data_IF_049277122443
#
_entry.id   IF_049277122443
#
_cell.length_a   1.000
_cell.length_b   1.000
_cell.length_c   1.000
_cell.angle_alpha   90.00
_cell.angle_beta   90.00
_cell.angle_gamma   90.00
#
_symmetry.space_group_name_H-M   'P 1'
#
loop_
_entity.id
_entity.type
_entity.pdbx_description
1 polymer ?
#
# COMPACT_ATOMS: atom_id res chain seq x y z
N UNK A 1 -13.42 -63.88 -1.22
CA UNK A 1 -14.06 -62.28 -0.63
C UNK A 1 -13.44 -61.32 0.13
N UNK A 2 -12.69 -60.86 -0.47
CA UNK A 2 -12.58 -59.19 -1.32
C UNK A 2 -13.14 -58.33 -0.41
N UNK A 3 -12.11 -57.35 -0.22
CA UNK A 3 -11.66 -56.44 -0.61
C UNK A 3 -10.18 -55.77 -0.17
N UNK A 4 -8.80 -56.29 -1.12
CA UNK A 4 -7.84 -55.85 -0.81
C UNK A 4 -7.27 -54.24 -1.47
N UNK A 5 -8.44 -53.78 -1.59
CA UNK A 5 -8.62 -52.79 -2.66
C UNK A 5 -8.88 -51.45 -2.11
N UNK A 6 -8.01 -50.99 -1.25
CA UNK A 6 -8.43 -49.79 -0.39
C UNK A 6 -7.07 -49.68 -0.34
N UNK A 7 -6.18 -49.80 -0.86
CA UNK A 7 -4.72 -48.95 -0.97
C UNK A 7 -4.96 -48.29 -2.25
N UNK A 8 -4.51 -47.35 -2.17
CA UNK A 8 -4.51 -46.15 -3.75
C UNK A 8 -5.81 -46.45 -4.13
N UNK A 9 -6.43 -44.41 -3.46
CA UNK A 9 -7.49 -43.98 -3.87
C UNK A 9 -7.08 -42.78 -3.55
N UNK A 10 -5.97 -41.91 -4.46
CA UNK A 10 -5.91 -40.18 -4.31
C UNK A 10 -5.30 -39.29 -3.01
N UNK A 11 -4.47 -39.20 -3.09
CA UNK A 11 -3.25 -38.57 -3.65
C UNK A 11 -4.00 -38.04 -4.66
N UNK A 12 -4.73 -37.02 -4.77
CA UNK A 12 -4.10 -36.04 -5.77
C UNK A 12 -5.18 -34.79 -5.83
N UNK A 13 -4.39 -33.66 -5.84
CA UNK A 13 -5.04 -32.11 -5.96
C UNK A 13 -5.28 -31.53 -4.36
N UNK A 14 -4.74 -31.65 -3.46
CA UNK A 14 -5.22 -30.60 -2.91
C UNK A 14 -3.85 -29.68 -3.25
N UNK A 15 -3.76 -28.98 -4.69
CA UNK A 15 -3.12 -27.53 -5.07
C UNK A 15 -2.79 -27.07 -4.03
N UNK A 16 -1.46 -27.25 -3.46
CA UNK A 16 -0.80 -26.11 -2.66
C UNK A 16 -0.93 -24.96 -3.36
N UNK A 17 -1.88 -24.16 -3.27
CA UNK A 17 -1.72 -22.66 -4.02
C UNK A 17 -0.38 -22.39 -3.67
N UNK A 18 0.22 -22.51 -4.39
CA UNK A 18 1.85 -21.61 -4.53
C UNK A 18 1.49 -20.44 -4.38
N UNK A 19 0.95 -19.29 -3.77
CA UNK A 19 1.24 -17.86 -3.92
C UNK A 19 2.39 -17.64 -3.82
N UNK A 20 2.89 -17.55 -5.34
CA UNK A 20 4.22 -16.76 -5.68
C UNK A 20 3.53 -15.08 -4.76
N UNK A 21 4.62 -15.63 -3.37
CA UNK A 21 4.21 -14.57 -2.64
C UNK A 21 3.91 -13.19 -3.56
N UNK A 22 2.80 -12.80 -3.22
CA UNK A 22 1.78 -11.30 -4.22
C UNK A 22 2.65 -10.34 -3.45
N UNK A 23 3.66 -10.08 -4.40
CA UNK A 23 4.88 -8.94 -4.38
C UNK A 23 3.50 -7.58 -4.44
N UNK A 24 3.38 -6.80 -3.18
CA UNK A 24 3.10 -5.50 -3.16
C UNK A 24 4.01 -4.68 -4.19
N UNK A 25 3.54 -3.83 -5.11
CA UNK A 25 4.07 -3.09 -6.27
C UNK A 25 3.82 -1.80 -5.87
N UNK A 26 2.18 -1.13 -5.35
CA UNK A 26 1.80 0.24 -5.53
C UNK A 26 1.13 -0.06 -4.35
N UNK A 27 0.71 1.16 -3.66
CA UNK A 27 -0.06 1.22 -2.58
C UNK A 27 -1.04 2.91 -3.38
N UNK A 28 -2.01 2.68 -2.79
CA UNK A 28 -2.90 3.82 -2.82
C UNK A 28 -3.57 4.05 -1.81
N UNK A 29 -3.97 5.30 -1.23
CA UNK A 29 -4.93 5.68 0.08
C UNK A 29 -5.92 6.34 -0.63
N UNK A 30 -7.22 5.78 -0.41
CA UNK A 30 -8.45 5.35 -1.02
C UNK A 30 -9.52 6.90 0.05
N UNK A 31 -9.67 7.73 -0.52
CA UNK A 31 -10.65 8.26 0.51
C UNK A 31 -11.77 9.30 -0.65
N UNK A 32 -12.81 9.97 0.51
CA UNK A 32 -13.64 10.88 -0.09
C UNK A 32 -12.93 11.80 0.54
N UNK A 33 -12.64 12.83 -0.62
CA UNK A 33 -11.58 14.47 0.14
C UNK A 33 -12.60 15.32 0.59
N UNK A 34 -14.22 15.34 0.48
CA UNK A 34 -14.94 15.87 1.15
C UNK A 34 -15.50 15.60 2.61
N UNK A 35 -16.65 15.01 2.36
CA UNK A 35 -16.86 14.55 4.40
C UNK A 35 -16.09 13.65 4.95
N UNK A 36 -15.20 12.47 4.51
CA UNK A 36 -14.06 11.86 5.49
C UNK A 36 -13.23 12.47 5.89
N UNK A 37 -12.14 12.68 4.99
CA UNK A 37 -10.98 13.38 5.10
C UNK A 37 -11.20 14.83 6.13
N UNK A 38 -12.14 15.52 6.23
CA UNK A 38 -12.27 16.66 7.02
C UNK A 38 -12.18 16.03 8.39
N UNK A 39 -12.35 14.60 8.67
CA UNK A 39 -12.19 14.30 10.08
C UNK A 39 -11.34 13.83 10.60
N UNK A 40 -10.18 14.23 9.16
CA UNK A 40 -8.50 12.94 9.59
C UNK A 40 -7.91 14.42 9.24
N UNK A 41 -7.21 15.19 9.78
CA UNK A 41 -6.48 16.57 9.25
C UNK A 41 -5.50 15.85 9.24
N UNK A 42 -4.72 15.45 10.08
CA UNK A 42 -3.23 14.76 9.91
C UNK A 42 -2.98 13.41 8.51
N UNK A 43 -4.06 12.88 8.39
CA UNK A 43 -4.35 12.23 6.90
C UNK A 43 -4.06 13.54 5.37
N UNK A 44 -5.39 13.66 5.90
CA UNK A 44 -5.32 15.18 4.69
C UNK A 44 -4.03 15.51 4.44
N UNK A 45 -3.32 16.14 5.62
CA UNK A 45 -2.12 17.27 5.13
C UNK A 45 -1.05 16.05 4.58
N UNK A 46 -0.72 15.13 5.19
CA UNK A 46 0.22 13.89 4.59
C UNK A 46 -0.40 13.42 3.23
N UNK A 47 -1.25 13.56 2.54
CA UNK A 47 -1.88 13.74 1.08
C UNK A 47 -1.45 14.71 0.33
N UNK A 48 -1.52 15.32 1.17
CA UNK A 48 -1.44 17.12 0.25
C UNK A 48 0.49 17.70 0.34
N UNK A 49 1.08 17.26 1.29
CA UNK A 49 2.72 17.56 1.28
C UNK A 49 3.41 16.23 1.52
N UNK A 50 3.05 15.11 1.91
CA UNK A 50 4.27 14.00 2.02
C UNK A 50 3.81 13.35 0.81
N UNK A 51 2.48 12.33 0.36
CA UNK A 51 2.64 11.15 -0.64
C UNK A 51 3.34 11.17 -2.08
N UNK A 52 3.95 12.46 -2.16
CA UNK A 52 4.52 12.74 -3.34
C UNK A 52 6.05 12.72 -2.84
N UNK A 53 6.35 12.51 -2.05
CA UNK A 53 7.78 11.87 -1.45
C UNK A 53 7.88 10.42 -1.28
N UNK A 54 6.96 9.55 -1.73
CA UNK A 54 7.19 8.20 -1.62
C UNK A 54 6.91 7.25 -2.89
N UNK A 55 7.49 6.51 -3.63
CA UNK A 55 7.57 5.94 -4.73
C UNK A 55 6.54 4.73 -4.86
N UNK A 56 5.52 4.52 -5.67
CA UNK A 56 4.78 3.92 -6.16
C UNK A 56 3.30 4.05 -4.98
N UNK A 57 3.38 5.00 -4.50
CA UNK A 57 2.03 5.94 -3.38
C UNK A 57 1.05 6.70 -4.16
N UNK A 58 0.00 6.42 -4.09
CA UNK A 58 -0.92 7.81 -4.65
C UNK A 58 -2.10 7.89 -3.64
N UNK A 59 -2.49 8.71 -4.16
CA UNK A 59 -4.00 9.27 -3.20
C UNK A 59 -5.22 9.04 -4.72
N UNK A 60 -6.45 7.99 -4.13
CA UNK A 60 -7.45 8.15 -5.20
C UNK A 60 -8.92 8.59 -4.46
N UNK A 61 -9.37 9.48 -4.66
CA UNK A 61 -10.82 9.96 -4.52
C UNK A 61 -11.69 9.04 -4.70
N UNK A 62 -12.51 8.44 -3.23
CA UNK A 62 -13.53 7.85 -3.46
C UNK A 62 -14.88 8.36 -2.55
N UNK A 63 -15.51 8.66 -3.07
CA UNK A 63 -17.27 9.20 -2.67
C UNK A 63 -17.34 8.18 -1.53
N UNK A 64 -18.06 8.87 -0.73
CA UNK A 64 -18.39 8.29 0.61
C UNK A 64 -17.37 7.19 1.51
N UNK A 65 -15.91 6.69 0.74
CA UNK A 65 -15.29 5.99 1.79
C UNK A 65 -14.54 6.88 2.56
N UNK A 66 -14.30 5.94 4.06
CA UNK A 66 -13.01 6.47 5.06
C UNK A 66 -11.53 6.63 4.34
N UNK A 67 -10.93 7.10 4.94
CA UNK A 67 -9.37 6.97 4.24
C UNK A 67 -9.07 5.28 4.56
N UNK A 68 -8.34 4.62 3.78
CA UNK A 68 -7.68 3.56 3.64
C UNK A 68 -6.97 3.51 2.57
N UNK A 69 -5.92 2.59 3.69
CA UNK A 69 -4.47 2.37 2.50
C UNK A 69 -5.46 0.72 1.71
N UNK A 70 -4.30 0.30 0.50
CA UNK A 70 -4.66 -0.52 -0.19
C UNK A 70 -3.50 -0.54 -1.10
N UNK A 71 -3.05 -1.84 -0.62
CA UNK A 71 -2.05 -2.73 -1.43
C UNK A 71 -2.79 -3.13 -2.68
N UNK A 72 -1.68 -2.92 -3.91
CA UNK A 72 -1.70 -3.46 -5.14
C UNK A 72 -0.31 -4.22 -5.34
N UNK A 73 -0.55 -5.57 -6.29
CA UNK A 73 0.04 -5.80 -7.05
C UNK A 73 0.90 -5.36 -8.27
N UNK A 74 1.73 -5.93 -8.50
CA UNK A 74 2.29 -5.56 -10.04
C UNK A 74 1.21 -5.42 -11.35
N UNK A 75 -0.18 -6.04 -11.41
CA UNK A 75 -1.04 -6.33 -11.97
C UNK A 75 -2.77 -5.63 -11.45
N UNK A 76 -2.09 -4.46 -11.14
CA UNK A 76 -3.41 -3.87 -10.20
C UNK A 76 -4.41 -4.50 -9.59
N UNK A 77 -3.86 -5.80 -8.75
CA UNK A 77 -4.86 -6.55 -7.86
C UNK A 77 -5.11 -6.21 -6.63
N UNK A 78 -6.13 -5.81 -5.71
CA UNK A 78 -5.72 -5.87 -4.78
C UNK A 78 -5.73 -6.68 -4.08
N UNK A 79 -4.26 -6.50 -3.07
CA UNK A 79 -4.36 -7.74 -2.21
C UNK A 79 -4.26 -7.49 -0.42
N UNK A 80 -4.20 -6.44 -0.72
CA UNK A 80 -4.70 -5.75 1.18
C UNK A 80 -5.00 -4.47 1.10
N UNK A 81 -5.86 -4.21 2.06
CA UNK A 81 -7.05 -3.59 2.12
C UNK A 81 -6.61 -2.63 3.74
N UNK A 82 -6.38 -2.07 4.36
CA UNK A 82 -6.41 -1.63 5.97
C UNK A 82 -7.14 0.18 6.42
N UNK A 83 -7.74 0.35 7.11
CA UNK A 83 -8.15 1.45 7.76
C UNK A 83 -6.99 2.02 7.95
N UNK A 84 -6.67 3.51 7.21
CA UNK A 84 -5.77 4.84 7.72
C UNK A 84 -5.90 5.17 8.55
N UNK A 85 -5.33 4.81 9.83
CA UNK A 85 -6.13 5.43 11.06
C UNK A 85 -4.71 5.77 11.79
N UNK A 86 -3.90 6.83 10.80
CA UNK A 86 -3.11 7.18 11.84
C UNK A 86 -3.51 8.04 12.74
N UNK A 87 -2.56 8.38 13.88
CA UNK A 87 -2.52 9.79 14.77
C UNK A 87 -1.83 10.85 14.28
N UNK A 88 -0.84 10.67 13.69
CA UNK A 88 0.13 11.58 13.12
C UNK A 88 0.73 11.29 11.75
N UNK A 89 1.27 12.59 11.10
CA UNK A 89 1.26 12.58 9.81
C UNK A 89 2.93 11.86 9.65
N UNK A 90 3.74 11.30 10.96
CA UNK A 90 5.20 10.27 11.23
C UNK A 90 4.50 9.19 10.87
N UNK A 91 3.55 8.76 11.81
CA UNK A 91 3.03 7.56 11.87
C UNK A 91 2.56 6.87 10.64
N UNK A 92 2.03 7.81 9.50
CA UNK A 92 1.48 7.59 7.80
C UNK A 92 2.96 6.80 7.16
N UNK A 93 3.67 8.29 7.65
CA UNK A 93 5.29 7.94 6.70
C UNK A 93 5.48 6.23 6.79
N UNK A 94 5.91 6.49 8.43
CA UNK A 94 6.13 4.81 9.34
C UNK A 94 5.58 3.79 8.53
N UNK A 95 4.38 3.85 8.55
CA UNK A 95 3.70 3.08 7.76
C UNK A 95 3.72 2.42 6.61
N UNK A 96 4.15 3.23 5.55
CA UNK A 96 4.66 3.09 4.58
C UNK A 96 5.87 2.04 4.45
N UNK A 97 6.99 3.02 4.83
CA UNK A 97 8.13 2.49 4.98
C UNK A 97 8.28 0.90 6.23
N UNK A 98 7.41 0.65 6.89
CA UNK A 98 7.30 -0.67 7.35
C UNK A 98 6.43 -1.42 6.23
N UNK A 99 5.72 -1.13 5.65
CA UNK A 99 5.14 -1.91 4.16
C UNK A 99 5.81 -1.76 3.15
N UNK A 100 7.32 -1.61 3.39
CA UNK A 100 8.20 -1.46 2.27
C UNK A 100 8.53 -0.30 1.10
N UNK A 101 7.43 0.46 0.97
CA UNK A 101 7.79 1.66 0.40
C UNK A 101 9.02 2.42 0.67
N UNK A 102 9.71 2.79 -0.16
CA UNK A 102 10.56 3.96 -0.39
C UNK A 102 10.57 4.99 -0.87
N UNK A 103 10.96 6.52 -0.27
CA UNK A 103 11.20 7.84 -0.27
C UNK A 103 12.16 8.14 -1.73
N UNK A 104 11.51 8.75 -2.80
CA UNK A 104 11.98 9.32 -3.14
C UNK A 104 13.35 9.71 -3.25
N UNK A 105 14.16 9.62 -3.82
CA UNK A 105 15.74 10.15 -3.18
C UNK A 105 16.24 11.31 -4.01
N UNK A 106 15.65 12.29 -2.86
CA UNK A 106 15.71 14.04 -3.39
C UNK A 106 16.95 14.12 -3.80
N UNK A 107 17.03 14.49 -5.37
CA UNK A 107 17.89 14.51 -5.98
C UNK A 107 18.83 16.01 -5.57
N UNK A 108 19.86 15.49 -5.20
CA UNK A 108 20.32 16.61 -5.08
C UNK A 108 20.96 17.83 -6.22
N UNK A 109 19.88 18.00 -6.72
CA UNK A 109 20.24 19.18 -7.80
C UNK A 109 20.15 20.27 -7.16
N UNK A 110 21.11 20.72 -7.24
CA UNK A 110 22.38 22.27 -6.91
C UNK A 110 21.69 23.07 -5.65
N UNK A 111 22.90 22.78 -4.96
CA UNK A 111 23.74 23.90 -4.24
C UNK A 111 24.46 24.85 -5.35
N UNK A 112 23.91 25.33 -6.13
CA UNK A 112 24.65 26.67 -7.06
C UNK A 112 24.30 28.07 -5.97
N UNK A 113 25.70 28.53 -5.36
CA UNK A 113 26.35 29.30 -4.00
C UNK A 113 26.05 30.77 -5.33
N UNK A 114 25.33 31.44 -4.46
CA UNK A 114 26.05 32.98 -4.80
C UNK A 114 25.70 33.49 -3.79
N UNK A 115 27.52 33.20 -3.49
CA UNK A 115 28.38 34.37 -2.54
C UNK A 115 28.76 34.93 -4.02
N UNK A 116 28.26 36.30 -3.90
CA UNK A 116 28.66 36.89 -4.49
C UNK A 116 27.81 38.78 -3.96
N UNK A 117 27.77 39.52 -3.65
CA UNK A 117 27.84 41.11 -3.31
C UNK A 117 27.15 41.42 -2.02
#
# INVERSE_FOLDING_TARGET
MNCICFRIFTLLAICFGYSEGERIARASIESCTGCALANYPEIKKFIEFDIHDFEDVAFKQVPGLLPELVLYDKYDQELERHPFRCRSREECCQLLLEKGFKRKAKALSGSHLHDDM
#
